data_IF_399604517964
#
_entry.id   IF_399604517964
#
_cell.length_a   1.000
_cell.length_b   1.000
_cell.length_c   1.000
_cell.angle_alpha   90.00
_cell.angle_beta   90.00
_cell.angle_gamma   90.00
#
_symmetry.space_group_name_H-M   'P 1'
#
loop_
_entity.id
_entity.type
_entity.pdbx_description
1 polymer ?
#
# COMPACT_ATOMS: atom_id res chain seq x y z
N UNK A 1 24.76 18.97 13.80
CA UNK A 1 24.15 17.67 15.11
C UNK A 1 23.57 16.67 14.46
N UNK A 2 24.23 15.16 14.67
CA UNK A 2 23.81 14.11 14.12
C UNK A 2 22.64 13.45 15.26
N UNK A 3 21.32 13.45 14.21
CA UNK A 3 20.49 12.15 14.81
C UNK A 3 19.85 11.42 14.61
N UNK A 4 19.22 10.58 15.43
CA UNK A 4 18.35 9.28 14.77
C UNK A 4 17.37 9.55 14.98
N UNK A 5 16.25 9.27 14.41
CA UNK A 5 14.74 9.10 14.35
C UNK A 5 14.36 8.08 14.03
N UNK A 6 13.46 7.36 14.83
CA UNK A 6 12.68 5.93 14.71
C UNK A 6 11.50 6.33 13.85
N UNK A 7 11.05 5.51 13.04
CA UNK A 7 9.57 5.37 12.06
C UNK A 7 9.25 4.10 11.59
N UNK A 8 8.23 3.96 10.38
CA UNK A 8 7.91 2.93 10.09
C UNK A 8 8.16 3.06 8.52
N UNK A 9 8.52 1.73 8.00
CA UNK A 9 8.75 1.72 6.22
C UNK A 9 7.97 1.93 5.59
N UNK A 10 7.23 2.92 4.44
CA UNK A 10 6.08 2.59 3.60
C UNK A 10 6.07 1.82 2.71
N UNK A 11 6.88 0.82 1.98
CA UNK A 11 7.64 0.37 0.81
C UNK A 11 6.52 -0.88 0.90
N UNK A 12 5.63 -1.26 1.74
CA UNK A 12 5.08 -2.12 1.69
C UNK A 12 4.71 -2.86 3.10
N UNK A 13 3.24 -3.65 3.04
CA UNK A 13 2.38 -4.42 4.20
C UNK A 13 3.27 -5.13 5.24
N UNK A 14 4.85 -5.12 5.16
CA UNK A 14 5.93 -5.67 6.37
C UNK A 14 5.87 -5.06 7.58
N UNK A 15 5.57 -3.74 7.40
CA UNK A 15 5.79 -3.08 9.00
C UNK A 15 7.13 -2.79 9.25
N UNK A 16 8.14 -3.07 8.57
CA UNK A 16 9.68 -3.11 8.67
C UNK A 16 10.05 -1.25 9.18
N UNK A 17 10.76 -1.56 10.77
CA UNK A 17 10.94 -0.23 11.46
C UNK A 17 12.37 0.67 10.52
N UNK A 18 12.14 1.68 10.48
CA UNK A 18 13.46 2.17 9.64
C UNK A 18 14.09 3.38 10.71
N UNK A 19 15.46 3.52 10.61
CA UNK A 19 15.72 5.07 11.40
C UNK A 19 16.22 5.96 10.13
N UNK A 20 15.92 6.98 10.46
CA UNK A 20 16.19 8.47 9.28
C UNK A 20 17.33 9.29 10.41
N UNK A 21 18.79 9.38 9.44
CA UNK A 21 19.55 10.04 10.26
C UNK A 21 19.44 11.30 9.69
N UNK A 22 19.34 12.21 10.54
CA UNK A 22 19.34 13.72 10.29
C UNK A 22 20.94 14.40 10.81
N UNK A 23 21.62 15.44 10.00
CA UNK A 23 22.40 15.76 10.27
C UNK A 23 22.08 18.03 10.16
N UNK A 24 22.66 18.08 11.48
CA UNK A 24 21.66 19.71 11.57
C UNK A 24 20.23 19.63 10.79
N UNK A 25 18.91 18.65 11.04
CA UNK A 25 17.89 18.93 10.97
C UNK A 25 17.78 18.23 8.80
N UNK A 26 18.62 18.05 8.61
CA UNK A 26 18.89 17.52 6.86
C UNK A 26 19.11 16.05 6.74
N UNK A 27 18.18 15.02 5.80
CA UNK A 27 18.51 13.83 6.13
C UNK A 27 19.50 13.56 5.09
N UNK A 28 20.37 12.65 5.80
CA UNK A 28 21.13 12.17 5.15
C UNK A 28 21.37 10.54 4.65
N UNK A 29 20.28 10.26 5.05
CA UNK A 29 20.25 8.82 4.96
C UNK A 29 19.00 8.11 5.63
N UNK A 30 19.11 6.67 5.63
CA UNK A 30 18.12 5.72 6.32
C UNK A 30 19.43 4.70 6.49
N UNK A 31 18.65 4.05 7.89
CA UNK A 31 19.02 2.96 8.41
C UNK A 31 18.10 1.53 8.59
N UNK A 32 18.68 0.64 9.05
CA UNK A 32 17.63 -0.63 9.69
C UNK A 32 17.62 -0.12 11.52
N UNK A 33 16.23 -0.10 12.29
CA UNK A 33 16.27 0.22 13.31
C UNK A 33 16.40 -1.58 13.88
N UNK A 34 17.81 -1.72 14.39
CA UNK A 34 18.24 -2.57 14.56
C UNK A 34 17.70 -3.23 15.81
N UNK A 35 16.64 -2.54 16.56
CA UNK A 35 15.96 -3.58 17.53
C UNK A 35 14.45 -3.94 17.23
N UNK A 36 13.75 -3.38 16.06
CA UNK A 36 12.48 -3.02 15.95
C UNK A 36 12.22 -4.86 15.49
N UNK A 37 11.34 -5.50 16.10
CA UNK A 37 10.95 -7.01 16.12
C UNK A 37 10.33 -7.28 14.72
N UNK A 38 9.74 -6.83 14.03
CA UNK A 38 9.47 -6.80 12.87
C UNK A 38 10.47 -7.34 11.60
N UNK A 39 11.15 -6.32 11.43
CA UNK A 39 12.70 -6.59 10.17
C UNK A 39 13.52 -7.38 11.09
N UNK A 40 14.05 -7.38 12.72
CA UNK A 40 15.33 -7.47 12.80
C UNK A 40 16.51 -7.34 13.01
N UNK A 41 16.83 -6.04 12.37
CA UNK A 41 17.56 -4.46 12.05
C UNK A 41 17.80 -4.50 10.65
N UNK A 42 17.16 -5.46 9.30
CA UNK A 42 17.34 -5.23 8.11
C UNK A 42 15.89 -4.67 7.70
N UNK A 43 16.42 -3.87 6.31
CA UNK A 43 15.78 -3.40 5.34
C UNK A 43 16.39 -3.85 4.18
N UNK A 44 14.94 -3.85 2.97
CA UNK A 44 15.56 -4.18 1.55
C UNK A 44 16.42 -2.73 1.03
N UNK A 45 16.21 -3.07 -0.13
CA UNK A 45 16.16 -1.86 -1.46
C UNK A 45 15.09 -0.97 -0.47
N UNK A 46 13.88 -1.20 -1.02
CA UNK A 46 12.69 -0.29 -1.49
C UNK A 46 12.89 0.46 -0.25
N UNK A 47 12.89 -0.78 1.34
CA UNK A 47 12.51 0.55 2.43
C UNK A 47 14.02 1.67 2.21
N UNK A 48 15.29 1.04 2.45
CA UNK A 48 16.14 2.38 2.13
C UNK A 48 16.20 3.22 1.49
N UNK A 49 15.71 2.98 0.03
CA UNK A 49 15.27 4.42 -0.16
C UNK A 49 14.53 5.10 -0.55
N UNK A 50 13.43 4.64 0.47
CA UNK A 50 12.49 5.34 0.65
C UNK A 50 12.05 6.65 1.01
N UNK A 51 13.43 7.23 1.26
CA UNK A 51 13.33 8.53 1.36
C UNK A 51 13.20 9.04 -0.12
N UNK A 52 13.35 8.87 -1.23
CA UNK A 52 13.32 9.66 -2.58
C UNK A 52 12.05 10.40 -2.96
N UNK A 53 10.95 9.91 -2.41
CA UNK A 53 9.72 10.25 -2.13
C UNK A 53 9.61 11.86 -1.10
N UNK A 54 10.33 11.41 -0.18
CA UNK A 54 10.84 13.56 0.18
C UNK A 54 11.76 14.07 -0.37
N UNK A 55 12.61 13.84 -1.16
CA UNK A 55 13.46 14.56 -1.80
C UNK A 55 13.47 14.93 -2.90
N UNK A 56 12.22 14.32 -3.65
CA UNK A 56 11.23 14.77 -4.80
C UNK A 56 9.69 15.06 -4.67
N UNK A 57 9.70 15.69 -3.20
CA UNK A 57 8.35 16.52 -2.93
C UNK A 57 8.05 17.90 -3.83
N UNK A 58 6.85 17.79 -4.07
CA UNK A 58 6.17 18.98 -4.77
C UNK A 58 6.41 19.57 -3.37
N UNK A 59 6.53 21.19 -3.82
CA UNK A 59 6.32 22.23 -3.15
C UNK A 59 5.90 23.36 -2.96
N UNK A 60 4.59 23.30 -4.36
CA UNK A 60 3.64 24.15 -4.57
C UNK A 60 2.58 23.13 -5.05
N UNK A 61 2.06 23.22 -5.59
CA UNK A 61 0.49 23.13 -6.10
C UNK A 61 0.68 23.16 -7.54
N UNK A 62 0.57 22.56 -8.17
CA UNK A 62 0.13 22.47 -9.86
C UNK A 62 -1.51 22.74 -9.81
N UNK A 63 -1.51 23.55 -10.75
CA UNK A 63 -3.34 23.53 -11.78
C UNK A 63 -2.78 23.78 -13.01
N UNK A 64 -3.56 23.05 -14.20
CA UNK A 64 -3.20 22.91 -15.47
C UNK A 64 -2.35 23.01 -15.42
N UNK A 65 -1.23 22.07 -14.82
CA UNK A 65 0.50 22.25 -15.12
C UNK A 65 1.34 23.37 -14.82
N UNK A 66 0.77 24.10 -14.17
CA UNK A 66 1.58 26.05 -13.64
C UNK A 66 1.68 25.48 -12.14
N UNK A 67 2.55 26.02 -11.59
CA UNK A 67 2.67 26.04 -9.83
C UNK A 67 1.52 27.39 -9.68
N UNK A 68 0.76 26.83 -8.47
CA UNK A 68 0.25 27.92 -7.89
C UNK A 68 0.79 27.82 -6.42
N UNK A 69 0.12 28.39 -5.51
CA UNK A 69 -0.33 28.87 -4.23
C UNK A 69 -1.35 27.35 -3.88
N UNK A 70 -0.85 26.92 -2.38
CA UNK A 70 -1.50 25.42 -2.36
C UNK A 70 -2.71 26.12 -1.61
N UNK A 71 -3.43 26.71 -0.59
CA UNK A 71 -4.24 27.76 -0.65
C UNK A 71 -5.60 28.03 -1.90
N UNK A 72 -4.70 28.83 -3.13
CA UNK A 72 -5.86 29.12 -4.14
C UNK A 72 -5.61 27.57 -4.96
N UNK A 73 -4.97 26.54 -5.41
CA UNK A 73 -5.04 25.66 -5.63
C UNK A 73 -6.43 24.81 -5.10
N UNK A 74 -6.60 24.88 -3.50
CA UNK A 74 -7.62 24.13 -2.43
C UNK A 74 -9.01 24.73 -2.89
N UNK A 75 -9.01 26.15 -3.15
CA UNK A 75 -9.96 27.00 -3.54
C UNK A 75 -10.52 26.45 -4.99
N UNK A 76 -9.44 26.17 -6.15
CA UNK A 76 -9.89 25.68 -7.48
C UNK A 76 -10.41 24.37 -7.02
N UNK A 77 -10.50 23.48 -6.07
CA UNK A 77 -10.99 21.73 -5.96
C UNK A 77 -12.19 22.61 -5.11
N UNK A 78 -12.61 23.52 -4.18
CA UNK A 78 -13.92 23.79 -3.77
C UNK A 78 -14.70 23.94 -4.90
N UNK A 79 -14.23 24.90 -5.92
CA UNK A 79 -15.15 25.20 -7.27
C UNK A 79 -15.41 24.37 -7.96
N UNK A 80 -14.29 23.34 -8.31
CA UNK A 80 -14.92 21.88 -8.85
C UNK A 80 -15.71 20.47 -8.29
N UNK A 81 -15.75 21.16 -7.03
CA UNK A 81 -16.41 20.00 -6.13
C UNK A 81 -18.25 20.72 -6.06
N UNK A 82 -18.17 22.38 -5.74
CA UNK A 82 -19.47 22.47 -5.63
C UNK A 82 -20.32 22.55 -7.53
N UNK A 83 -19.50 22.34 -8.11
CA UNK A 83 -19.98 22.00 -9.36
C UNK A 83 -19.96 20.63 -9.84
N UNK A 84 -19.84 19.77 -9.27
CA UNK A 84 -19.97 18.36 -9.49
C UNK A 84 -21.29 18.00 -9.33
N UNK A 85 -21.95 16.83 -9.42
CA UNK A 85 -23.38 16.18 -8.85
C UNK A 85 -22.11 15.10 -7.99
N UNK A 86 -22.80 14.93 -6.69
CA UNK A 86 -22.20 14.16 -5.98
C UNK A 86 -21.79 12.27 -6.84
N UNK A 87 -22.75 11.86 -6.84
CA UNK A 87 -22.89 10.91 -7.51
C UNK A 87 -21.79 10.26 -8.79
N UNK A 88 -21.26 11.85 -9.25
CA UNK A 88 -20.68 11.63 -10.20
C UNK A 88 -19.03 11.60 -9.78
N UNK A 89 -18.94 11.83 -8.73
CA UNK A 89 -17.37 12.43 -8.08
C UNK A 89 -16.97 10.78 -7.56
N UNK A 90 -15.99 10.30 -7.45
CA UNK A 90 -15.29 9.37 -7.11
C UNK A 90 -13.82 9.83 -6.27
N UNK A 91 -13.47 9.34 -4.74
CA UNK A 91 -13.13 9.50 -3.96
C UNK A 91 -11.70 8.00 -3.84
N UNK A 92 -10.53 8.04 -4.58
CA UNK A 92 -9.67 6.64 -4.32
C UNK A 92 -8.81 7.57 -3.09
N UNK A 93 -9.22 6.46 -1.92
CA UNK A 93 -8.31 6.05 -0.97
C UNK A 93 -6.75 4.99 -1.40
N UNK A 94 -6.00 5.03 -0.08
CA UNK A 94 -4.67 4.45 -1.17
C UNK A 94 -4.35 3.42 0.28
N UNK A 95 -4.00 1.97 -0.14
CA UNK A 95 -3.20 1.53 1.22
C UNK A 95 -2.07 2.20 1.64
N UNK A 96 -1.24 3.55 1.63
CA UNK A 96 -0.57 3.93 2.16
C UNK A 96 -0.37 5.22 2.84
N UNK A 97 -1.98 5.67 2.83
CA UNK A 97 -2.62 6.02 3.95
C UNK A 97 -2.71 5.92 5.24
N UNK A 98 -2.78 6.47 6.33
CA UNK A 98 -2.86 6.23 7.56
C UNK A 98 -4.06 5.76 7.82
N UNK A 99 -3.94 4.99 9.36
CA UNK A 99 -5.69 4.70 9.62
C UNK A 99 -6.74 6.01 10.00
N UNK A 100 -6.12 6.99 10.49
CA UNK A 100 -6.22 8.22 10.08
C UNK A 100 -6.82 9.19 9.52
N UNK A 101 -5.92 9.38 8.44
CA UNK A 101 -6.40 9.22 6.67
C UNK A 101 -7.37 8.56 6.06
N UNK A 102 -7.64 7.62 6.49
CA UNK A 102 -8.18 6.96 5.57
C UNK A 102 -9.89 6.86 6.51
N UNK A 103 -9.97 7.37 7.69
CA UNK A 103 -11.12 7.89 8.58
C UNK A 103 -11.60 9.22 8.26
N UNK A 104 -10.44 9.98 7.74
CA UNK A 104 -10.96 11.09 7.60
C UNK A 104 -11.77 11.03 5.97
N UNK A 105 -10.92 10.30 5.16
CA UNK A 105 -11.19 10.55 3.59
C UNK A 105 -12.56 9.95 3.71
N UNK A 106 -12.68 8.58 4.33
CA UNK A 106 -13.89 7.86 4.69
C UNK A 106 -15.40 8.74 4.74
N UNK A 107 -14.78 9.58 5.84
CA UNK A 107 -16.63 10.46 6.61
C UNK A 107 -16.38 11.61 5.51
N UNK A 108 -15.42 12.30 5.00
CA UNK A 108 -15.71 13.47 4.07
C UNK A 108 -16.33 12.67 2.95
N UNK A 109 -15.84 11.39 2.38
CA UNK A 109 -16.52 10.64 0.93
C UNK A 109 -18.16 10.57 1.53
N UNK A 110 -18.67 10.08 2.85
CA UNK A 110 -19.73 9.71 3.31
C UNK A 110 -20.27 11.39 3.73
N UNK A 111 -20.13 12.17 3.76
CA UNK A 111 -20.73 13.03 4.26
C UNK A 111 -20.91 14.20 3.21
N UNK A 112 -20.31 13.78 1.88
CA UNK A 112 -20.86 14.19 0.74
C UNK A 112 -21.65 13.72 -0.04
N UNK A 113 -21.77 12.25 -0.10
CA UNK A 113 -22.66 11.36 -0.88
C UNK A 113 -21.62 10.62 -1.94
N UNK A 114 -20.35 11.04 -1.64
CA UNK A 114 -19.43 10.26 -2.95
C UNK A 114 -19.10 8.96 -3.05
N UNK A 115 -18.86 8.91 -4.35
CA UNK A 115 -18.24 7.15 -4.49
C UNK A 115 -16.97 7.30 -3.84
N UNK A 116 -16.72 5.96 -2.89
CA UNK A 116 -15.51 6.18 -2.61
C UNK A 116 -14.90 4.37 -2.81
N UNK A 117 -13.91 4.65 -3.04
CA UNK A 117 -13.12 3.44 -3.44
C UNK A 117 -11.56 3.15 -3.23
N UNK A 118 -11.37 1.77 -2.98
CA UNK A 118 -9.80 1.51 -2.84
C UNK A 118 -9.79 -0.01 -3.36
N UNK A 119 -8.58 -0.23 -3.76
CA UNK A 119 -7.84 -1.18 -4.22
C UNK A 119 -6.71 -1.64 -3.84
N UNK A 120 -6.66 -3.32 -3.72
CA UNK A 120 -6.11 -3.82 -2.99
C UNK A 120 -5.07 -4.64 -3.28
N UNK A 121 -4.53 -4.83 -4.90
CA UNK A 121 -3.51 -5.67 -5.53
C UNK A 121 -4.99 -7.42 -5.93
N UNK A 122 -6.28 -6.58 -6.10
CA UNK A 122 -7.06 -7.58 -6.20
C UNK A 122 -7.35 -8.43 -4.83
N UNK A 123 -6.30 -8.46 -3.69
CA UNK A 123 -6.41 -8.90 -2.30
C UNK A 123 -7.48 -8.56 -1.40
N UNK A 124 -7.80 -9.50 -0.22
CA UNK A 124 -8.80 -8.71 0.83
C UNK A 124 -8.53 -9.35 1.47
N UNK A 125 -8.74 -8.68 3.22
CA UNK A 125 -8.56 -8.84 4.17
C UNK A 125 -8.99 -10.82 4.45
N UNK A 126 -8.13 -11.32 5.67
CA UNK A 126 -8.43 -12.34 6.29
C UNK A 126 -8.43 -12.23 7.94
N UNK A 127 -9.66 -12.94 8.69
CA UNK A 127 -9.91 -12.60 9.71
C UNK A 127 -8.58 -13.29 10.48
N UNK A 128 -8.02 -14.42 10.25
CA UNK A 128 -7.04 -15.09 10.74
C UNK A 128 -5.49 -14.85 10.08
N UNK A 129 -4.61 -14.43 10.02
CA UNK A 129 -3.67 -14.60 9.71
C UNK A 129 -2.59 -15.14 10.13
N UNK A 130 -1.27 -15.84 9.21
CA UNK A 130 -0.51 -16.36 9.78
C UNK A 130 0.59 -14.85 10.39
N UNK A 131 1.18 -14.87 11.86
CA UNK A 131 2.04 -14.09 11.83
C UNK A 131 3.66 -14.48 11.63
N UNK A 132 4.42 -13.78 11.44
CA UNK A 132 6.42 -13.66 10.88
C UNK A 132 6.66 -15.32 11.62
N UNK A 133 6.43 -15.28 12.58
CA UNK A 133 7.27 -16.63 13.35
C UNK A 133 6.51 -17.82 12.91
N UNK A 134 5.11 -17.76 13.09
CA UNK A 134 4.13 -18.90 12.14
C UNK A 134 4.59 -19.28 10.84
N UNK A 135 5.38 -18.53 10.34
CA UNK A 135 6.01 -18.40 8.69
C UNK A 135 7.46 -19.56 9.05
N UNK A 136 8.30 -18.75 10.12
CA UNK A 136 9.65 -19.50 10.23
C UNK A 136 9.30 -20.92 10.82
N UNK A 137 8.25 -21.61 11.46
CA UNK A 137 8.00 -22.21 12.43
C UNK A 137 6.80 -23.62 12.06
N UNK A 138 6.58 -23.46 10.46
CA UNK A 138 6.03 -24.09 9.85
C UNK A 138 6.73 -25.47 9.35
N UNK A 139 6.38 -26.07 8.85
CA UNK A 139 6.71 -27.50 8.48
C UNK A 139 6.74 -27.60 7.34
N UNK A 140 5.55 -27.21 6.34
CA UNK A 140 5.45 -27.10 4.82
C UNK A 140 5.40 -25.15 4.57
N UNK A 141 5.54 -24.57 3.58
CA UNK A 141 5.17 -23.22 3.39
C UNK A 141 4.72 -23.28 1.35
N UNK A 142 3.32 -22.97 1.31
CA UNK A 142 3.43 -22.66 -0.13
C UNK A 142 3.34 -21.23 0.11
N UNK A 143 3.98 -21.27 -1.62
CA UNK A 143 4.42 -19.41 -1.60
C UNK A 143 3.91 -19.29 -3.09
N UNK A 144 2.71 -17.87 -3.19
CA UNK A 144 1.98 -17.80 -4.51
C UNK A 144 2.41 -16.44 -4.68
N UNK A 145 3.67 -16.39 -5.93
CA UNK A 145 4.27 -15.06 -6.22
C UNK A 145 5.74 -14.92 -5.82
N UNK A 146 6.36 -14.37 -6.56
CA UNK A 146 8.05 -14.02 -6.00
C UNK A 146 8.26 -12.83 -4.78
N UNK A 147 7.56 -13.41 -3.90
CA UNK A 147 7.53 -13.15 -2.55
C UNK A 147 9.21 -12.87 -1.93
N UNK A 148 10.10 -13.65 -2.46
CA UNK A 148 11.35 -13.22 -2.26
C UNK A 148 12.23 -11.88 -2.63
N UNK A 149 11.54 -11.78 -3.86
CA UNK A 149 11.85 -10.59 -4.72
C UNK A 149 11.29 -9.22 -4.57
N UNK A 150 9.51 -9.45 -4.25
CA UNK A 150 8.78 -8.62 -4.06
C UNK A 150 8.52 -8.31 -2.36
N UNK A 151 8.46 -8.95 -1.88
CA UNK A 151 8.79 -8.69 0.10
C UNK A 151 9.55 -9.44 0.49
N UNK A 152 11.45 -9.09 0.30
CA UNK A 152 12.61 -9.86 0.63
C UNK A 152 13.03 -10.54 2.20
N UNK A 153 11.80 -9.60 2.99
CA UNK A 153 11.74 -9.45 4.61
C UNK A 153 10.59 -10.34 4.83
N UNK A 154 9.75 -11.06 4.34
CA UNK A 154 9.14 -12.34 4.48
C UNK A 154 9.61 -13.13 4.14
N UNK A 155 10.28 -13.05 2.72
CA UNK A 155 11.25 -13.97 1.98
C UNK A 155 12.07 -14.44 3.19
N UNK A 156 12.96 -13.66 3.98
CA UNK A 156 13.89 -14.14 4.98
C UNK A 156 13.52 -14.88 5.95
N UNK A 157 11.90 -15.21 5.95
CA UNK A 157 10.99 -15.93 7.08
C UNK A 157 11.05 -17.27 6.61
N UNK A 158 10.74 -16.89 5.38
CA UNK A 158 10.32 -18.07 4.68
C UNK A 158 11.44 -19.05 4.14
N UNK A 159 12.84 -18.20 4.20
CA UNK A 159 14.52 -18.89 4.19
C UNK A 159 14.77 -19.56 5.35
N UNK A 160 14.22 -19.09 6.53
CA UNK A 160 14.27 -19.42 7.76
C UNK A 160 13.30 -20.85 8.35
N UNK A 161 12.74 -20.59 8.03
CA UNK A 161 11.42 -21.77 7.23
C UNK A 161 12.40 -23.29 6.68
N UNK A 162 12.76 -22.89 6.02
CA UNK A 162 13.25 -23.93 4.92
C UNK A 162 15.14 -24.40 5.75
N UNK A 163 15.59 -23.43 6.61
CA UNK A 163 16.86 -23.72 7.14
C UNK A 163 16.18 -24.30 8.82
N UNK A 164 15.01 -24.73 8.82
CA UNK A 164 14.62 -25.23 10.40
C UNK A 164 13.78 -26.62 9.61
N UNK A 165 14.28 -26.95 8.49
CA UNK A 165 13.62 -28.12 7.58
C UNK A 165 12.02 -28.02 7.36
N UNK A 166 11.92 -27.05 7.21
CA UNK A 166 10.14 -26.82 6.01
C UNK A 166 10.72 -27.29 4.90
N UNK A 167 9.23 -27.75 4.01
CA UNK A 167 9.52 -27.98 2.56
C UNK A 167 9.00 -27.07 1.79
N UNK A 168 9.19 -26.43 1.27
CA UNK A 168 8.72 -25.00 0.35
C UNK A 168 8.04 -25.21 -1.21
N UNK A 169 6.86 -25.15 -1.23
CA UNK A 169 6.58 -25.08 -2.15
C UNK A 169 6.35 -24.22 -3.19
N UNK A 170 6.44 -23.38 -4.00
CA UNK A 170 6.16 -22.36 -4.68
C UNK A 170 5.50 -21.90 -6.11
N UNK A 171 4.67 -21.38 -6.57
CA UNK A 171 3.90 -20.62 -7.79
C UNK A 171 3.95 -19.34 -8.09
N UNK A 172 4.94 -19.25 -9.22
CA UNK A 172 4.75 -18.05 -10.00
C UNK A 172 4.20 -17.66 -11.41
N UNK A 173 4.26 -17.02 -11.62
CA UNK A 173 3.98 -16.15 -13.46
C UNK A 173 4.77 -16.86 -14.14
N UNK A 174 6.19 -17.03 -13.69
CA UNK A 174 7.49 -17.12 -14.95
C UNK A 174 8.38 -18.09 -14.31
N UNK A 175 8.89 -18.69 -14.66
CA UNK A 175 10.15 -19.55 -13.90
C UNK A 175 11.85 -18.96 -13.68
N UNK A 176 11.56 -17.66 -13.66
CA UNK A 176 12.18 -16.60 -14.01
C UNK A 176 11.91 -15.77 -12.04
N UNK A 177 11.21 -16.32 -11.52
CA UNK A 177 11.04 -16.70 -9.77
C UNK A 177 11.71 -16.18 -8.94
N UNK A 178 12.21 -15.49 -8.28
CA UNK A 178 13.15 -16.01 -7.43
C UNK A 178 13.03 -16.77 -6.40
N UNK A 179 11.80 -16.55 -5.91
CA UNK A 179 11.36 -17.13 -4.86
C UNK A 179 11.74 -18.85 -5.44
N UNK A 180 11.64 -19.31 -6.70
CA UNK A 180 12.20 -20.53 -6.87
C UNK A 180 13.56 -21.31 -6.84
N UNK A 181 14.12 -20.17 -6.14
CA UNK A 181 15.99 -20.26 -6.06
C UNK A 181 15.77 -21.07 -4.45
N UNK A 182 14.67 -21.14 -3.54
CA UNK A 182 14.88 -21.91 -2.62
C UNK A 182 13.53 -22.78 -2.24
N UNK A 183 12.87 -22.99 -3.47
CA UNK A 183 11.71 -23.82 -3.69
C UNK A 183 12.31 -24.94 -3.30
N UNK A 184 11.71 -26.21 -2.71
CA UNK A 184 11.98 -27.63 -2.89
C UNK A 184 11.34 -28.70 -4.41
N UNK A 185 9.90 -27.52 -4.86
CA UNK A 185 8.85 -27.86 -5.85
C UNK A 185 8.32 -26.79 -6.32
N UNK A 186 8.16 -26.48 -7.38
CA UNK A 186 8.08 -25.47 -8.44
C UNK A 186 7.07 -25.35 -9.14
N UNK A 187 6.35 -24.64 -9.40
CA UNK A 187 5.11 -24.52 -10.44
C UNK A 187 4.68 -23.20 -10.96
N UNK A 188 3.90 -23.68 -12.14
CA UNK A 188 3.65 -21.92 -12.84
C UNK A 188 2.40 -22.56 -13.81
N UNK A 189 1.31 -23.43 -13.26
CA UNK A 189 -0.31 -23.54 -13.23
C UNK A 189 -1.03 -22.62 -12.64
N UNK A 190 -2.66 -22.42 -12.68
CA UNK A 190 -3.00 -21.30 -11.81
C UNK A 190 -3.37 -21.53 -10.64
N UNK A 191 -3.53 -20.55 -9.49
CA UNK A 191 -3.60 -20.26 -8.50
C UNK A 191 -4.07 -21.63 -8.08
N UNK A 192 -5.82 -21.99 -8.78
CA UNK A 192 -6.84 -22.85 -8.17
C UNK A 192 -6.17 -24.00 -8.31
N UNK A 193 -5.22 -24.45 -9.59
CA UNK A 193 -4.91 -25.53 -10.11
C UNK A 193 -3.75 -26.37 -8.76
N UNK A 194 -3.03 -25.14 -8.51
CA UNK A 194 -1.80 -25.40 -7.39
C UNK A 194 -2.45 -25.37 -5.91
N UNK A 195 -3.35 -24.90 -5.37
CA UNK A 195 -4.29 -25.03 -4.05
C UNK A 195 -4.97 -26.41 -4.08
N UNK A 196 -5.35 -26.83 -5.33
CA UNK A 196 -6.33 -28.07 -5.07
C UNK A 196 -5.38 -29.53 -5.14
N UNK A 197 -4.10 -29.46 -5.91
CA UNK A 197 -3.02 -30.11 -6.02
C UNK A 197 -1.95 -30.04 -4.99
N UNK A 198 -2.43 -28.85 -3.98
CA UNK A 198 -0.98 -28.88 -2.48
C UNK A 198 -1.77 -30.09 -1.50
N UNK A 199 -0.91 -30.68 -0.90
CA UNK A 199 -0.83 -31.06 0.27
C UNK A 199 -1.38 -30.67 1.42
N UNK A 200 -1.92 -29.49 1.60
CA UNK A 200 -2.04 -28.29 2.17
C UNK A 200 -2.85 -29.40 3.83
N UNK A 201 -1.90 -28.82 4.81
CA UNK A 201 -2.21 -29.42 6.29
C UNK A 201 -2.24 -28.56 7.76
N UNK A 202 -3.31 -28.84 8.56
CA UNK A 202 -2.68 -27.48 9.80
C UNK A 202 -1.30 -27.21 10.41
N UNK A 203 -0.02 -28.24 9.65
CA UNK A 203 1.21 -28.10 9.88
C UNK A 203 1.78 -27.06 9.06
N UNK A 204 0.75 -26.32 7.85
CA UNK A 204 1.18 -25.63 6.64
C UNK A 204 1.01 -24.34 6.98
N UNK A 205 1.50 -23.20 6.09
CA UNK A 205 1.07 -22.15 5.95
C UNK A 205 1.35 -21.50 4.57
N UNK A 206 -0.02 -20.52 4.14
CA UNK A 206 0.17 -20.01 2.86
C UNK A 206 0.52 -18.75 2.77
N UNK A 207 1.66 -18.47 2.05
CA UNK A 207 1.74 -16.99 1.94
C UNK A 207 1.68 -16.58 0.35
N UNK A 208 1.13 -15.24 0.02
CA UNK A 208 0.68 -15.31 -1.26
C UNK A 208 0.98 -13.35 -1.48
N UNK A 209 1.14 -12.81 -2.32
CA UNK A 209 0.99 -11.78 -3.16
C UNK A 209 0.64 -11.42 -4.22
N UNK A 210 -0.28 -12.40 -5.09
CA UNK A 210 -1.40 -12.74 -5.92
C UNK A 210 -2.37 -13.40 -6.21
N UNK A 211 -3.30 -13.15 -6.53
CA UNK A 211 -4.48 -14.18 -7.24
C UNK A 211 -4.43 -14.48 -8.56
N UNK A 212 -4.99 -15.33 -9.24
CA UNK A 212 -5.49 -15.15 -10.84
C UNK A 212 -6.98 -14.62 -10.21
N UNK A 213 -7.75 -14.35 -9.40
CA UNK A 213 -9.18 -14.44 -9.19
C UNK A 213 -9.91 -14.64 -8.14
N UNK A 214 -11.00 -13.66 -8.38
CA UNK A 214 -11.63 -13.68 -6.43
C UNK A 214 -11.57 -15.47 -5.98
N UNK A 215 -12.17 -16.02 -7.03
CA UNK A 215 -12.68 -17.70 -6.65
C UNK A 215 -11.20 -18.51 -5.64
N UNK A 216 -9.59 -17.57 -6.44
CA UNK A 216 -8.98 -18.03 -5.73
C UNK A 216 -8.88 -17.86 -4.17
N UNK A 217 -9.22 -16.53 -3.95
CA UNK A 217 -9.67 -15.84 -2.58
C UNK A 217 -10.37 -16.80 -1.83
N UNK A 218 -11.69 -17.07 -2.45
CA UNK A 218 -12.49 -18.15 -1.58
C UNK A 218 -11.87 -19.33 -1.34
N UNK A 219 -11.08 -19.91 -2.09
CA UNK A 219 -10.20 -21.29 -1.85
C UNK A 219 -9.20 -21.19 -0.59
N UNK A 220 -8.49 -19.74 -0.65
CA UNK A 220 -7.56 -19.46 -0.01
C UNK A 220 -8.19 -19.38 1.37
N UNK A 221 -9.27 -18.92 1.87
CA UNK A 221 -10.22 -19.00 2.60
C UNK A 221 -10.55 -20.30 3.68
N UNK A 222 -10.69 -20.99 2.52
CA UNK A 222 -11.19 -22.40 2.82
C UNK A 222 -10.01 -23.66 3.09
N UNK A 223 -8.68 -23.56 2.95
CA UNK A 223 -7.94 -24.54 3.49
C UNK A 223 -7.41 -23.99 5.05
N UNK A 224 -7.21 -25.84 5.37
CA UNK A 224 -6.89 -26.20 6.90
C UNK A 224 -5.60 -25.29 7.25
N UNK A 225 -5.25 -24.40 7.01
CA UNK A 225 -4.20 -23.83 7.75
C UNK A 225 -4.14 -22.18 7.47
N UNK A 226 -3.25 -21.68 8.34
CA UNK A 226 -3.13 -20.68 8.15
C UNK A 226 -2.51 -19.44 6.55
N UNK A 227 -3.17 -18.23 6.64
CA UNK A 227 -2.37 -17.59 5.17
C UNK A 227 -2.26 -16.16 5.78
N UNK A 228 -1.00 -15.95 4.72
CA UNK A 228 -0.33 -14.72 5.17
C UNK A 228 -0.91 -13.80 3.36
N UNK A 229 -1.53 -12.84 3.47
CA UNK A 229 -1.51 -12.10 2.04
C UNK A 229 -0.51 -11.11 2.41
N UNK A 230 0.36 -10.63 1.68
CA UNK A 230 1.52 -9.54 1.93
C UNK A 230 0.98 -8.59 0.28
N UNK A 231 0.30 -7.42 0.74
CA UNK A 231 0.25 -6.52 -0.13
C UNK A 231 1.38 -5.46 -0.36
N UNK A 232 0.88 -4.85 -1.48
CA UNK A 232 2.12 -4.13 -2.18
C UNK A 232 2.22 -2.72 -1.54
N UNK A 233 1.34 -2.25 -0.72
CA UNK A 233 1.50 -0.98 0.09
C UNK A 233 1.11 -1.10 1.70
N UNK A 234 1.74 0.10 2.61
CA UNK A 234 2.01 -0.25 4.04
C UNK A 234 0.99 -0.66 4.74
N UNK A 235 0.20 -0.01 4.67
CA UNK A 235 -1.32 -0.51 5.26
C UNK A 235 -2.72 -0.84 4.97
N UNK A 236 -2.44 -1.69 3.74
CA UNK A 236 -3.42 -1.93 3.10
C UNK A 236 -4.48 -3.04 3.70
N UNK A 237 -4.07 -3.62 4.82
CA UNK A 237 -4.76 -4.07 5.56
C UNK A 237 -5.67 -3.16 6.75
N UNK A 238 -5.14 -2.51 6.85
CA UNK A 238 -5.78 -1.48 7.58
C UNK A 238 -6.80 -1.07 7.08
N UNK A 239 -6.65 -0.35 5.92
CA UNK A 239 -7.81 0.09 4.82
C UNK A 239 -9.19 -0.60 4.80
N UNK A 240 -8.42 -2.04 4.09
CA UNK A 240 -9.62 -3.33 4.26
C UNK A 240 -10.18 -3.61 5.89
N UNK A 241 -10.18 -3.30 6.54
CA UNK A 241 -10.72 -2.74 8.01
C UNK A 241 -12.00 -1.99 7.75
N UNK A 242 -11.45 -0.75 6.91
CA UNK A 242 -12.53 0.61 6.74
C UNK A 242 -13.06 0.56 5.75
N UNK A 243 -12.68 0.30 4.76
CA UNK A 243 -13.56 -0.03 3.44
C UNK A 243 -12.85 -0.61 2.65
N UNK A 244 -14.30 -1.49 2.09
CA UNK A 244 -14.45 -2.22 1.27
C UNK A 244 -13.55 -2.29 -0.12
N UNK A 245 -12.33 -3.43 -0.38
CA UNK A 245 -11.77 -3.25 -1.45
C UNK A 245 -12.38 -3.57 -2.94
N UNK A 246 -12.46 -2.92 -4.12
CA UNK A 246 -12.57 -2.92 -5.25
C UNK A 246 -11.83 -3.98 -5.98
N UNK A 247 -12.32 -4.76 -6.88
CA UNK A 247 -11.55 -5.78 -7.86
C UNK A 247 -11.12 -4.85 -9.04
N UNK A 248 -10.37 -5.26 -10.19
CA UNK A 248 -9.93 -4.60 -10.79
C UNK A 248 -11.20 -4.21 -11.94
N UNK A 249 -12.15 -5.43 -11.95
CA UNK A 249 -13.03 -4.74 -12.81
C UNK A 249 -14.23 -3.94 -12.39
N UNK A 250 -14.81 -3.81 -10.98
CA UNK A 250 -15.24 -3.29 -10.18
C UNK A 250 -14.41 -1.41 -10.33
N UNK A 251 -13.27 -1.47 -10.42
CA UNK A 251 -12.68 -0.28 -10.36
C UNK A 251 -12.92 0.43 -11.89
N UNK A 252 -12.85 -0.07 -12.85
CA UNK A 252 -13.08 -0.01 -14.04
C UNK A 252 -14.45 0.43 -14.48
N UNK A 253 -15.20 -0.61 -14.01
CA UNK A 253 -16.52 0.06 -13.93
C UNK A 253 -16.79 1.82 -13.26
N UNK A 254 -16.70 1.70 -12.19
CA UNK A 254 -16.67 2.58 -11.69
C UNK A 254 -15.88 4.22 -12.07
N UNK A 255 -14.99 3.97 -12.22
CA UNK A 255 -14.00 4.79 -13.30
C UNK A 255 -14.67 5.35 -14.69
N UNK A 256 -15.39 4.72 -15.17
CA UNK A 256 -15.85 4.70 -16.66
C UNK A 256 -17.32 5.60 -16.66
N UNK A 257 -18.27 5.61 -14.99
CA UNK A 257 -19.01 6.59 -14.63
C UNK A 257 -18.36 7.80 -13.98
N UNK A 258 -17.36 8.00 -13.49
CA UNK A 258 -16.60 9.14 -12.54
C UNK A 258 -16.28 10.22 -13.90
N UNK A 259 -17.11 11.59 -13.53
CA UNK A 259 -16.51 12.62 -13.99
C UNK A 259 -15.69 13.40 -13.43
N UNK A 260 -15.23 13.78 -12.13
CA UNK A 260 -14.22 14.14 -11.01
C UNK A 260 -13.72 12.85 -10.16
N UNK A 261 -12.71 12.74 -10.34
CA UNK A 261 -11.60 11.92 -9.59
C UNK A 261 -10.84 12.69 -8.65
N UNK A 262 -11.09 12.35 -7.03
CA UNK A 262 -9.90 12.74 -6.43
C UNK A 262 -9.11 11.57 -5.75
N UNK A 263 -8.12 11.89 -6.26
CA UNK A 263 -7.08 10.77 -5.64
C UNK A 263 -6.25 11.40 -4.38
N UNK A 264 -6.09 10.45 -3.06
CA UNK A 264 -5.35 10.38 -2.09
C UNK A 264 -4.35 9.27 -2.28
N UNK A 265 -3.28 9.43 -2.66
CA UNK A 265 -1.78 9.31 -1.88
C UNK A 265 -1.68 8.00 -3.05
N UNK A 266 -1.79 8.11 -3.99
CA UNK A 266 -2.23 7.21 -5.14
C UNK A 266 -1.47 6.50 -6.53
N UNK A 267 -1.44 6.19 -7.20
CA UNK A 267 -1.04 5.78 -8.52
C UNK A 267 -2.23 5.35 -9.42
N UNK A 268 -3.24 5.51 -9.73
CA UNK A 268 -4.38 4.86 -10.15
C UNK A 268 -3.67 4.54 -11.52
N UNK A 269 -3.47 5.56 -12.16
CA UNK A 269 -2.89 5.03 -13.71
C UNK A 269 -1.52 4.09 -13.92
N UNK A 270 -0.69 4.31 -13.38
CA UNK A 270 -0.15 2.57 -13.22
C UNK A 270 -0.67 1.24 -13.14
N UNK A 271 -1.60 1.49 -12.44
CA UNK A 271 -2.61 0.61 -11.95
C UNK A 271 -4.06 -0.28 -12.49
N UNK A 272 -4.20 0.76 -13.43
CA UNK A 272 -5.23 0.32 -14.43
C UNK A 272 -5.15 0.46 -15.81
N UNK A 273 -5.38 -0.41 -16.86
CA UNK A 273 -5.44 -0.02 -18.12
C UNK A 273 -6.67 0.11 -18.45
N UNK A 274 -6.93 1.88 -17.91
CA UNK A 274 -8.04 2.64 -18.56
C UNK A 274 -7.88 3.93 -19.04
N UNK A 275 -8.86 4.29 -19.96
CA UNK A 275 -8.23 5.51 -20.64
C UNK A 275 -9.09 6.77 -19.64
N UNK A 276 -8.34 7.04 -18.93
CA UNK A 276 -8.44 8.51 -18.72
C UNK A 276 -8.46 9.39 -18.80
N UNK A 277 -8.56 10.06 -20.31
CA UNK A 277 -9.06 10.67 -20.94
C UNK A 277 -10.92 10.88 -20.44
N UNK A 278 -11.49 10.09 -20.36
CA UNK A 278 -13.08 9.98 -19.87
C UNK A 278 -13.33 10.57 -18.80
N UNK A 279 -12.32 10.72 -17.83
CA UNK A 279 -12.57 11.79 -16.91
C UNK A 279 -12.46 12.93 -16.79
N UNK A 280 -13.50 14.00 -16.80
CA UNK A 280 -13.05 15.36 -17.02
C UNK A 280 -12.52 16.24 -16.29
N UNK A 281 -12.53 15.47 -15.04
CA UNK A 281 -11.18 16.29 -13.86
C UNK A 281 -10.67 15.57 -13.01
N UNK A 282 -9.10 15.32 -13.19
CA UNK A 282 -8.27 14.34 -12.01
C UNK A 282 -7.57 15.19 -10.90
N UNK A 283 -8.03 15.15 -9.64
CA UNK A 283 -7.50 15.93 -9.06
C UNK A 283 -6.18 14.95 -7.89
N UNK A 284 -5.21 15.46 -7.54
CA UNK A 284 -3.92 14.57 -6.94
C UNK A 284 -3.64 15.14 -5.45
N UNK A 285 -4.11 14.38 -4.44
CA UNK A 285 -3.44 14.93 -3.45
C UNK A 285 -2.68 14.01 -2.76
N UNK A 286 -0.72 14.01 -3.53
CA UNK A 286 -0.16 13.48 -3.46
C UNK A 286 1.73 14.29 -2.85
N UNK A 287 2.36 13.56 -2.31
CA UNK A 287 3.55 14.13 -2.09
C UNK A 287 4.64 14.14 -3.31
N UNK A 288 4.75 13.16 -4.36
CA UNK A 288 5.72 13.25 -5.43
C UNK A 288 5.26 13.30 -6.59
N UNK A 289 5.44 13.05 -7.66
CA UNK A 289 5.34 12.76 -9.14
C UNK A 289 4.99 11.57 -8.91
N UNK A 290 3.96 10.94 -9.92
CA UNK A 290 3.88 10.15 -10.09
C UNK A 290 2.88 9.90 -11.90
N UNK A 291 2.68 8.40 -12.15
CA UNK A 291 1.79 9.17 -13.61
C UNK A 291 0.57 9.43 -13.61
N UNK A 292 -0.32 9.08 -12.46
CA UNK A 292 -1.56 9.66 -11.81
C UNK A 292 -1.36 11.38 -12.01
N UNK A 293 -0.43 11.94 -11.11
CA UNK A 293 0.15 13.38 -11.18
C UNK A 293 0.49 14.07 -12.76
N UNK A 294 0.94 13.05 -13.66
CA UNK A 294 1.24 13.72 -14.80
C UNK A 294 0.25 14.11 -15.63
N UNK A 295 -1.60 13.10 -15.34
CA UNK A 295 -2.56 13.59 -15.68
C UNK A 295 -3.33 14.09 -15.37
N UNK A 296 -3.22 14.59 -14.09
CA UNK A 296 -4.08 15.12 -13.02
C UNK A 296 -4.07 17.04 -13.58
N UNK A 297 -5.13 17.16 -13.90
CA UNK A 297 -5.77 18.95 -13.57
C UNK A 297 -4.86 19.87 -12.34
N UNK A 298 -5.28 18.96 -11.67
CA UNK A 298 -5.22 20.03 -10.16
C UNK A 298 -4.03 18.91 -9.20
N UNK A 299 -3.06 18.80 -9.04
CA UNK A 299 -1.94 18.48 -7.96
C UNK A 299 -1.84 19.24 -6.54
N UNK A 300 -2.25 18.80 -5.07
CA UNK A 300 -2.07 19.30 -4.17
C UNK A 300 -1.09 18.58 -3.44
N UNK A 301 0.10 19.07 -3.16
CA UNK A 301 1.37 18.47 -2.51
C UNK A 301 0.91 18.52 -0.75
N UNK A 302 1.21 17.29 -0.43
CA UNK A 302 0.59 16.64 0.98
C UNK A 302 2.17 16.80 1.69
N UNK A 303 1.91 16.41 3.27
CA UNK A 303 2.92 15.60 3.91
C UNK A 303 3.43 14.11 3.54
N UNK A 304 4.86 14.16 3.36
CA UNK A 304 5.10 12.04 3.38
C UNK A 304 4.78 11.68 4.60
N UNK A 305 5.01 10.26 4.82
CA UNK A 305 5.41 9.43 5.29
C UNK A 305 6.78 9.72 6.66
N UNK A 306 7.39 11.06 6.12
CA UNK A 306 8.51 11.38 7.41
C UNK A 306 7.79 12.32 8.06
N UNK A 307 7.04 12.93 7.53
CA UNK A 307 6.36 14.53 8.21
C UNK A 307 4.88 14.18 8.58
N UNK A 308 4.38 13.01 9.05
CA UNK A 308 2.67 12.59 9.48
C UNK A 308 3.31 11.99 10.58
N UNK A 309 2.54 11.99 11.57
CA UNK A 309 2.21 10.77 12.39
C UNK A 309 1.25 10.05 11.84
N UNK A 310 1.24 8.91 12.59
CA UNK A 310 -0.26 8.03 12.20
C UNK A 310 0.16 7.05 13.08
N UNK A 311 -1.26 5.64 12.27
CA UNK A 311 -0.83 4.21 12.81
C UNK A 311 -0.97 3.74 11.36
N UNK A 312 -0.54 2.20 11.03
CA UNK A 312 -0.97 1.49 10.30
C UNK A 312 -1.04 -0.07 10.68
N UNK A 313 -1.81 -0.93 10.03
CA UNK A 313 -1.91 -2.43 10.20
C UNK A 313 -0.82 -3.19 9.46
N UNK A 314 -0.23 -3.63 10.17
CA UNK A 314 0.65 -4.69 8.87
C UNK A 314 0.55 -6.06 8.38
N UNK A 315 0.99 -6.72 7.74
CA UNK A 315 0.39 -7.93 7.05
C UNK A 315 -0.61 -9.40 7.84
N UNK A 316 0.53 -9.18 8.93
CA UNK A 316 -0.01 -9.93 10.25
C UNK A 316 -0.81 -9.24 11.11
N UNK A 317 -1.14 -8.63 10.78
CA UNK A 317 -2.56 -7.83 11.69
C UNK A 317 -1.85 -6.47 12.91
N UNK A 318 -0.76 -6.57 12.60
CA UNK A 318 -0.40 -5.88 14.06
C UNK A 318 -0.22 -4.54 13.85
N UNK A 319 -1.15 -3.47 14.70
CA UNK A 319 -1.54 -2.27 14.64
C UNK A 319 0.06 -1.46 14.89
N UNK A 320 0.60 -1.03 14.51
CA UNK A 320 1.95 -0.35 14.94
C UNK A 320 1.52 1.86 14.01
N UNK A 321 2.17 2.03 15.16
CA UNK A 321 2.09 3.45 15.22
C UNK A 321 3.30 4.23 14.87
N UNK A 322 3.36 5.41 14.38
CA UNK A 322 4.98 6.07 13.54
C UNK A 322 4.27 7.78 14.00
N UNK A 323 5.79 8.36 13.67
CA UNK A 323 5.83 9.82 14.44
C UNK A 323 6.84 10.27 13.40
N UNK A 324 6.13 11.57 12.78
CA UNK A 324 7.05 12.51 11.79
C UNK A 324 8.33 12.76 12.60
N UNK A 325 9.51 12.85 11.82
CA UNK A 325 10.63 12.89 11.65
C UNK A 325 11.13 14.17 11.23
N UNK A 326 10.88 14.13 10.75
CA UNK A 326 10.89 16.15 10.14
C UNK A 326 9.55 16.71 10.33
N UNK A 327 10.04 18.52 10.61
CA UNK A 327 8.68 19.31 10.51
C UNK A 327 8.36 19.49 8.96
N UNK A 328 7.21 20.20 8.77
CA UNK A 328 6.60 20.41 7.73
C UNK A 328 6.03 21.26 7.61
N UNK A 329 5.69 22.40 7.35
CA UNK A 329 4.50 23.63 6.80
C UNK A 329 3.70 23.09 5.47
N UNK A 330 3.78 21.71 5.01
CA UNK A 330 2.97 21.54 4.04
C UNK A 330 2.05 20.78 5.06
N UNK A 331 0.65 20.92 4.08
CA UNK A 331 -0.97 19.77 4.50
C UNK A 331 -0.82 18.68 4.92
N UNK A 332 -1.14 18.06 5.52
CA UNK A 332 -1.42 16.72 6.02
C UNK A 332 -3.08 16.73 4.81
N UNK A 333 -3.58 15.09 4.35
CA UNK A 333 -4.51 15.02 4.11
C UNK A 333 -5.92 15.72 4.53
N UNK A 334 -5.36 15.27 6.07
CA UNK A 334 -6.39 15.59 6.87
C UNK A 334 -6.74 16.98 6.74
N UNK A 335 -5.74 18.09 7.22
CA UNK A 335 -5.88 19.56 7.23
C UNK A 335 -6.45 19.62 5.73
N UNK A 336 -6.17 18.88 5.25
CA UNK A 336 -6.84 19.57 3.19
C UNK A 336 -8.15 19.07 3.72
N UNK A 337 -8.63 17.92 3.98
CA UNK A 337 -9.90 17.50 3.93
C UNK A 337 -11.20 18.87 5.02
N UNK A 338 -10.44 18.86 6.29
CA UNK A 338 -10.79 19.78 7.51
C UNK A 338 -11.27 21.32 5.97
N UNK A 339 -10.37 21.60 5.22
CA UNK A 339 -10.43 22.86 4.18
C UNK A 339 -11.38 22.47 2.94
N UNK A 340 -11.79 21.93 3.04
CA UNK A 340 -12.95 21.16 1.93
C UNK A 340 -13.88 20.93 2.10
N UNK A 341 -14.20 20.90 3.72
CA UNK A 341 -15.18 21.03 4.09
C UNK A 341 -15.97 22.09 4.68
N UNK A 342 -14.86 23.02 5.25
CA UNK A 342 -15.48 24.42 5.78
C UNK A 342 -16.04 25.48 4.49
#
# INVERSE_FOLDING_TARGET
>A
MLEIKHTLCPSCSVGCGINVILNDGEIVGTFPYKRHPVNAGKNCLNGRNSIESYQNKFQKALVAKSETDVEKAIEDVIKELNSANSSDVTVICSGNNSIEEINAIKEFSESKDYNIAFYADNLKDFSEVASYDDIENAKKVFVIGDILYENPLIGRRIVHAKQNGAEIYALGKSEESVTFNIADETFTESVSEFIDGADIDGDSVVVFNYVDSQEDLEKLSDVDCKVLPVYSKSNSKGTLNLVDAKSKDEMIDLLSKTKLLLVFNDDVVNEFDFDFARISKIISFVSCENDTTKISDIVIPIKTWLENDGSFVNAMGENQTFNAVIQSDALSEIEIIDKLNG
#
